data_IF_987470854576
#
_entry.id   IF_987470854576
#
_cell.length_a   1.000
_cell.length_b   1.000
_cell.length_c   1.000
_cell.angle_alpha   90.00
_cell.angle_beta   90.00
_cell.angle_gamma   90.00
#
_symmetry.space_group_name_H-M   'P 1'
#
loop_
_entity.id
_entity.type
_entity.pdbx_description
1 polymer ?
#
# COMPACT_ATOMS: atom_id res chain seq x y z
N UNK A 1 -22.16 -4.49 0.85
CA UNK A 1 -21.86 -5.56 0.08
C UNK A 1 -20.52 -5.27 -0.46
N UNK A 2 -19.86 -6.82 -0.70
CA UNK A 2 -18.42 -6.36 -1.47
C UNK A 2 -18.72 -6.16 -3.00
N UNK A 3 -19.18 -7.04 -3.47
CA UNK A 3 -20.08 -6.69 -5.07
C UNK A 3 -20.83 -5.61 -5.53
N UNK A 4 -20.53 -4.93 -6.02
CA UNK A 4 -21.90 -3.96 -6.46
C UNK A 4 -21.95 -4.49 -7.98
N UNK A 5 -22.92 -4.13 -8.49
CA UNK A 5 -23.86 -4.66 -9.67
C UNK A 5 -23.58 -3.27 -10.79
N UNK A 6 -22.95 -3.35 -11.98
CA UNK A 6 -22.94 -2.34 -12.69
C UNK A 6 -23.62 -2.89 -13.75
N UNK A 7 -23.78 -2.06 -15.17
CA UNK A 7 -24.09 -2.03 -16.04
C UNK A 7 -23.57 -1.41 -17.81
N UNK A 8 -22.47 -0.63 -17.14
CA UNK A 8 -21.13 -0.28 -17.53
C UNK A 8 -20.10 -0.62 -17.51
N UNK A 9 -18.56 -0.86 -18.30
CA UNK A 9 -17.26 -0.45 -17.23
C UNK A 9 -16.79 0.50 -16.70
N UNK A 10 -16.62 1.19 -16.19
CA UNK A 10 -15.95 2.31 -15.52
C UNK A 10 -14.60 3.22 -16.33
N UNK A 11 -14.62 4.07 -16.55
CA UNK A 11 -13.47 4.41 -17.44
C UNK A 11 -12.19 4.30 -16.93
N UNK A 12 -11.21 4.25 -17.79
CA UNK A 12 -10.09 3.05 -17.24
C UNK A 12 -9.20 3.95 -18.93
N UNK A 13 -7.96 4.28 -18.20
CA UNK A 13 -6.57 4.46 -19.58
C UNK A 13 -5.95 3.44 -19.26
N UNK A 14 -4.75 3.06 -20.19
CA UNK A 14 -4.08 2.44 -20.56
C UNK A 14 -2.80 2.82 -19.69
N UNK A 15 -1.82 2.13 -19.13
CA UNK A 15 -0.48 2.36 -18.40
C UNK A 15 0.17 3.18 -19.90
N UNK A 16 0.12 3.57 -20.77
CA UNK A 16 1.27 4.27 -21.32
C UNK A 16 0.43 5.94 -21.60
N UNK A 17 -1.07 5.73 -21.61
CA UNK A 17 -2.07 6.92 -21.50
C UNK A 17 -2.04 7.72 -20.20
N UNK A 18 -1.82 7.07 -19.26
CA UNK A 18 -1.61 7.22 -17.75
C UNK A 18 -0.18 7.70 -17.46
N UNK A 19 0.96 7.46 -18.11
CA UNK A 19 2.17 8.46 -17.99
C UNK A 19 2.13 9.31 -19.32
N UNK A 20 1.33 9.46 -20.20
CA UNK A 20 1.05 10.53 -21.01
C UNK A 20 0.25 11.89 -20.40
N UNK A 21 -0.44 11.58 -19.50
CA UNK A 21 -1.51 12.37 -18.78
C UNK A 21 -0.69 12.91 -17.58
N UNK A 22 0.10 11.90 -16.89
CA UNK A 22 0.78 12.22 -15.49
C UNK A 22 2.31 13.10 -16.17
N UNK A 23 2.45 12.61 -17.21
CA UNK A 23 3.64 13.49 -17.65
C UNK A 23 3.80 15.06 -18.40
N UNK A 24 2.11 15.44 -18.48
CA UNK A 24 1.61 16.21 -19.08
C UNK A 24 1.68 17.36 -18.09
N UNK A 25 1.87 17.51 -16.68
CA UNK A 25 1.15 18.45 -15.52
C UNK A 25 -0.11 18.63 -15.39
N UNK A 26 -1.28 17.34 -15.40
CA UNK A 26 -2.26 17.61 -15.59
C UNK A 26 -2.89 18.76 -14.63
N UNK A 27 -4.34 19.17 -14.81
CA UNK A 27 -4.81 20.64 -13.69
C UNK A 27 -5.30 20.10 -13.20
N UNK A 28 -5.82 18.60 -12.75
CA UNK A 28 -6.33 18.00 -11.50
C UNK A 28 -5.84 16.28 -11.71
N UNK A 29 -5.52 15.82 -10.60
CA UNK A 29 -4.79 14.49 -10.03
C UNK A 29 -6.22 13.66 -10.10
N UNK A 30 -7.34 14.18 -9.81
CA UNK A 30 -8.35 13.89 -9.06
C UNK A 30 -9.09 13.39 -10.26
N UNK A 31 -9.08 13.88 -11.64
CA UNK A 31 -9.72 13.57 -13.10
C UNK A 31 -9.33 12.33 -13.83
N UNK A 32 -7.77 11.69 -13.26
CA UNK A 32 -6.89 10.75 -13.51
C UNK A 32 -7.61 9.50 -13.36
N UNK A 33 -8.12 9.04 -14.67
CA UNK A 33 -9.10 7.54 -14.12
C UNK A 33 -7.93 6.31 -14.00
N UNK A 34 -8.66 5.04 -13.74
CA UNK A 34 -7.87 4.02 -13.08
C UNK A 34 -7.20 3.18 -14.13
N UNK A 35 -6.23 3.31 -14.04
CA UNK A 35 -5.23 2.27 -15.02
C UNK A 35 -5.75 0.71 -14.95
N UNK A 36 -5.58 0.73 -16.11
CA UNK A 36 -6.15 -1.10 -16.79
C UNK A 36 -4.66 -1.74 -16.84
N UNK A 37 -4.59 -2.65 -16.08
CA UNK A 37 -3.75 -3.68 -15.21
C UNK A 37 -3.51 -5.02 -16.11
N UNK A 38 -4.99 -5.32 -16.43
CA UNK A 38 -4.74 -6.63 -17.10
C UNK A 38 -6.29 -6.75 -17.78
N UNK A 39 -6.58 -7.18 -18.79
CA UNK A 39 -7.60 -7.71 -19.51
C UNK A 39 -7.97 -8.71 -19.95
N UNK A 40 -8.31 -10.01 -19.57
CA UNK A 40 -8.88 -11.09 -20.27
C UNK A 40 -10.44 -11.36 -20.14
N UNK A 41 -10.52 -12.09 -21.88
CA UNK A 41 -11.44 -13.06 -22.34
C UNK A 41 -11.35 -13.73 -23.47
N UNK A 42 -12.40 -14.97 -23.45
CA UNK A 42 -13.54 -15.09 -22.43
C UNK A 42 -13.16 -15.41 -20.95
N UNK A 43 -13.68 -14.88 -20.07
CA UNK A 43 -13.56 -15.65 -18.48
C UNK A 43 -15.00 -15.71 -17.67
N UNK A 44 -15.24 -16.94 -17.40
CA UNK A 44 -16.23 -17.43 -16.13
C UNK A 44 -16.31 -17.07 -15.18
N UNK A 45 -16.80 -16.25 -14.64
CA UNK A 45 -16.92 -16.59 -12.90
C UNK A 45 -18.07 -17.48 -11.88
N UNK A 46 -17.75 -17.75 -11.17
CA UNK A 46 -18.46 -18.36 -9.98
C UNK A 46 -18.97 -17.47 -8.61
N UNK A 47 -20.11 -17.51 -7.96
CA UNK A 47 -20.23 -16.74 -6.60
C UNK A 47 -20.52 -18.21 -5.64
N UNK A 48 -20.23 -18.17 -4.20
CA UNK A 48 -20.89 -18.64 -3.44
C UNK A 48 -20.60 -18.33 -2.38
N UNK A 49 -21.54 -17.81 -1.55
CA UNK A 49 -23.16 -17.69 -2.04
C UNK A 49 -23.59 -17.06 -3.28
N UNK A 50 -24.76 -17.26 -4.02
CA UNK A 50 -24.81 -16.19 -5.41
C UNK A 50 -25.29 -14.88 -5.43
N UNK A 51 -24.80 -14.05 -6.08
CA UNK A 51 -24.91 -12.65 -5.59
C UNK A 51 -26.23 -11.93 -6.58
N UNK A 52 -26.85 -11.69 -5.34
CA UNK A 52 -28.28 -11.05 -5.65
C UNK A 52 -28.18 -10.21 -6.96
N UNK A 53 -29.42 -10.32 -7.87
CA UNK A 53 -29.24 -9.55 -8.97
C UNK A 53 -28.26 -10.20 -10.46
N UNK A 54 -27.51 -11.26 -9.73
CA UNK A 54 -26.47 -11.66 -10.69
C UNK A 54 -26.98 -13.03 -11.18
N UNK A 55 -26.81 -13.54 -12.28
CA UNK A 55 -27.70 -14.79 -12.37
C UNK A 55 -26.05 -15.86 -13.09
N UNK A 56 -26.58 -17.41 -12.97
CA UNK A 56 -25.51 -18.17 -13.37
C UNK A 56 -25.39 -17.90 -14.78
N UNK A 57 -26.49 -17.31 -15.89
CA UNK A 57 -26.36 -16.59 -17.11
C UNK A 57 -25.33 -15.86 -17.63
N UNK A 58 -25.27 -14.83 -16.60
CA UNK A 58 -24.74 -13.86 -16.47
C UNK A 58 -22.90 -14.18 -16.38
N UNK A 59 -23.06 -14.89 -15.77
CA UNK A 59 -21.63 -15.69 -14.93
C UNK A 59 -20.81 -16.71 -15.91
N UNK A 60 -21.44 -17.31 -17.13
CA UNK A 60 -20.89 -18.08 -17.76
C UNK A 60 -20.23 -17.48 -18.60
N UNK A 61 -20.28 -16.19 -19.20
CA UNK A 61 -18.79 -16.16 -20.40
C UNK A 61 -18.59 -14.40 -20.24
N UNK A 62 -17.42 -13.92 -20.18
CA UNK A 62 -17.74 -12.60 -20.08
C UNK A 62 -16.12 -11.89 -20.35
N UNK A 63 -15.78 -10.34 -19.51
CA UNK A 63 -14.46 -9.81 -19.85
C UNK A 63 -14.15 -9.46 -18.71
N UNK A 64 -13.30 -9.34 -17.90
CA UNK A 64 -12.61 -9.17 -16.80
C UNK A 64 -11.65 -8.22 -16.85
N UNK A 65 -11.51 -7.31 -16.04
CA UNK A 65 -10.76 -5.74 -16.08
C UNK A 65 -10.68 -5.93 -14.71
N UNK A 66 -8.78 -5.67 -14.78
CA UNK A 66 -8.66 -5.35 -13.46
C UNK A 66 -7.76 -4.06 -13.83
N UNK A 67 -8.52 -3.63 -13.21
CA UNK A 67 -8.13 -2.12 -12.94
C UNK A 67 -7.48 -1.89 -11.38
N UNK A 68 -6.54 -0.75 -11.32
CA UNK A 68 -5.98 -0.19 -10.14
C UNK A 68 -6.81 -0.09 -9.19
N UNK A 69 -8.18 0.54 -9.53
CA UNK A 69 -9.09 0.83 -8.27
C UNK A 69 -9.61 -0.36 -7.85
N UNK A 70 -10.11 -0.88 -9.29
CA UNK A 70 -11.50 -1.68 -8.65
C UNK A 70 -11.20 -2.95 -9.78
N UNK A 71 -11.79 -4.48 -9.20
CA UNK A 71 -12.44 -5.95 -10.72
C UNK A 71 -13.09 -5.50 -10.69
N UNK A 72 -13.10 -5.81 -11.75
CA UNK A 72 -14.57 -5.87 -12.95
C UNK A 72 -14.78 -6.74 -14.01
N UNK A 73 -16.24 -7.40 -13.72
CA UNK A 73 -16.44 -8.33 -14.53
C UNK A 73 -17.45 -7.99 -15.50
N UNK A 74 -17.32 -7.99 -16.90
CA UNK A 74 -18.89 -8.05 -17.73
C UNK A 74 -19.22 -8.74 -18.48
N UNK A 75 -20.41 -9.45 -18.12
CA UNK A 75 -21.02 -10.71 -19.08
C UNK A 75 -21.49 -9.47 -19.89
N UNK A 76 -21.07 -10.58 -21.21
CA UNK A 76 -21.94 -10.97 -22.50
C UNK A 76 -23.58 -10.26 -22.55
N UNK A 77 -23.91 -10.34 -21.28
CA UNK A 77 -25.77 -9.88 -21.31
C UNK A 77 -25.86 -8.51 -21.20
N UNK A 78 -24.95 -7.75 -21.06
CA UNK A 78 -24.59 -6.56 -20.51
C UNK A 78 -25.15 -6.18 -18.93
N UNK A 79 -24.68 -7.16 -18.38
CA UNK A 79 -24.47 -6.98 -16.88
C UNK A 79 -23.47 -7.49 -16.15
N UNK A 80 -22.97 -6.74 -14.98
CA UNK A 80 -21.47 -7.23 -14.32
C UNK A 80 -21.39 -6.64 -13.02
N UNK A 81 -20.51 -6.41 -12.64
CA UNK A 81 -19.71 -6.26 -11.01
C UNK A 81 -18.53 -5.78 -10.81
N UNK A 82 -18.52 -4.63 -9.69
CA UNK A 82 -17.41 -4.61 -9.56
C UNK A 82 -17.28 -4.73 -8.05
N UNK A 83 -15.87 -4.57 -7.52
CA UNK A 83 -15.43 -5.38 -6.27
C UNK A 83 -13.93 -4.34 -6.47
N UNK A 84 -13.60 -3.60 -4.61
CA UNK A 84 -12.82 -2.80 -4.45
C UNK A 84 -11.89 -3.72 -4.02
N UNK A 85 -10.83 -3.44 -4.26
CA UNK A 85 -9.74 -4.03 -3.60
C UNK A 85 -9.97 -4.70 -1.99
N UNK A 86 -9.75 -4.03 -0.81
CA UNK A 86 -10.05 -3.25 0.22
C UNK A 86 -11.42 -4.50 0.71
N UNK A 87 -11.77 -4.72 -0.10
CA UNK A 87 -13.40 -5.79 0.28
C UNK A 87 -12.70 -7.42 -0.38
N UNK A 88 -11.65 -7.68 -0.96
CA UNK A 88 -10.79 -8.69 -1.38
C UNK A 88 -9.52 -9.59 -0.29
N UNK A 89 -10.52 -9.88 0.75
CA UNK A 89 -9.56 -10.47 1.49
C UNK A 89 -8.57 -11.53 1.06
N UNK A 90 -8.54 -11.95 0.31
CA UNK A 90 -7.82 -13.37 0.16
C UNK A 90 -7.60 -13.65 -1.34
N UNK A 91 -6.40 -13.43 -2.10
CA UNK A 91 -6.92 -14.48 -3.55
C UNK A 91 -5.74 -14.94 -3.75
N UNK A 92 -5.94 -16.56 -4.53
CA UNK A 92 -5.16 -17.37 -4.23
C UNK A 92 -5.52 -18.34 -6.06
N UNK A 93 -4.32 -18.82 -6.38
CA UNK A 93 -4.67 -19.48 -7.84
C UNK A 93 -4.80 -21.31 -7.63
N UNK A 94 -5.91 -21.37 -7.89
CA UNK A 94 -6.78 -22.49 -7.99
C UNK A 94 -6.39 -23.85 -9.15
N UNK A 95 -5.64 -24.42 -8.22
CA UNK A 95 -5.39 -25.65 -9.38
C UNK A 95 -5.24 -26.78 -8.95
N UNK A 96 -6.79 -27.50 -8.88
CA UNK A 96 -7.47 -28.29 -8.00
C UNK A 96 -8.12 -29.51 -9.03
N UNK A 97 -9.08 -30.63 -8.35
CA UNK A 97 -10.11 -31.52 -9.33
C UNK A 97 -10.89 -30.30 -9.94
N UNK A 98 -10.92 -28.95 -10.00
CA UNK A 98 -11.67 -27.82 -10.43
C UNK A 98 -11.04 -27.43 -11.48
N UNK A 99 -11.56 -26.34 -12.54
CA UNK A 99 -11.18 -26.04 -13.38
C UNK A 99 -10.39 -25.09 -12.89
N UNK A 100 -9.30 -24.63 -13.57
CA UNK A 100 -7.72 -23.46 -12.75
C UNK A 100 -8.51 -22.85 -13.11
N UNK A 101 -8.64 -22.22 -11.71
CA UNK A 101 -9.43 -21.04 -11.24
C UNK A 101 -8.61 -19.93 -10.82
N UNK A 102 -8.82 -18.96 -10.61
CA UNK A 102 -8.64 -17.71 -9.39
C UNK A 102 -9.44 -17.97 -8.49
N UNK A 103 -9.23 -18.35 -7.05
CA UNK A 103 -9.82 -17.98 -5.89
C UNK A 103 -9.64 -17.35 -5.70
N UNK A 104 -10.97 -16.03 -4.82
CA UNK A 104 -11.27 -15.04 -4.24
C UNK A 104 -12.15 -14.68 -3.01
N UNK A 105 -11.65 -14.51 -1.62
CA UNK A 105 -12.55 -14.61 -0.69
C UNK A 105 -12.94 -13.05 -0.47
N UNK A 106 -14.21 -12.60 -0.48
CA UNK A 106 -14.62 -11.41 -0.80
C UNK A 106 -15.26 -11.70 1.41
N UNK A 107 -14.84 -10.09 1.79
CA UNK A 107 -15.68 -9.76 2.97
C UNK A 107 -16.83 -8.53 2.80
N UNK A 108 -17.80 -9.16 3.05
CA UNK A 108 -19.03 -8.06 2.86
C UNK A 108 -19.22 -7.03 4.24
N UNK A 109 -18.64 -7.83 5.58
CA UNK A 109 -18.91 -6.55 6.26
C UNK A 109 -18.07 -5.01 6.17
N UNK A 110 -16.76 -4.96 5.65
CA UNK A 110 -15.71 -4.41 5.12
C UNK A 110 -16.76 -3.21 4.59
N UNK A 111 -17.37 -3.57 3.59
CA UNK A 111 -18.45 -2.60 2.54
C UNK A 111 -19.62 -2.17 3.05
N UNK A 112 -20.02 -3.11 4.84
CA UNK A 112 -21.12 -2.64 5.45
C UNK A 112 -20.72 -1.13 6.56
N UNK A 113 -19.39 -1.75 7.04
CA UNK A 113 -18.76 -0.68 7.77
C UNK A 113 -18.51 0.70 7.30
N UNK A 114 -17.41 0.56 5.77
CA UNK A 114 -17.45 1.48 4.94
C UNK A 114 -18.61 2.37 4.88
N UNK A 115 -19.53 1.48 4.30
CA UNK A 115 -21.25 2.58 4.14
C UNK A 115 -21.84 3.46 5.52
N UNK A 116 -21.27 2.75 6.89
CA UNK A 116 -21.85 2.98 7.55
C UNK A 116 -21.20 4.67 8.75
N UNK A 117 -19.73 4.58 8.29
CA UNK A 117 -19.20 6.00 8.86
C UNK A 117 -19.36 6.75 7.56
N UNK A 118 -20.15 6.49 6.51
CA UNK A 118 -20.11 7.91 5.76
C UNK A 118 -21.56 9.03 6.11
N UNK A 119 -22.42 8.13 6.74
CA UNK A 119 -23.61 8.65 7.16
C UNK A 119 -23.51 9.39 8.99
N UNK A 120 -22.57 9.52 9.33
CA UNK A 120 -22.35 10.13 10.53
C UNK A 120 -22.14 11.56 11.00
N UNK A 121 -22.59 12.41 10.07
CA UNK A 121 -22.27 14.12 9.78
C UNK A 121 -24.13 14.57 10.04
N UNK A 122 -24.76 13.80 11.44
CA UNK A 122 -25.79 14.84 11.70
C UNK A 122 -25.94 14.97 13.33
N UNK A 123 -25.65 16.38 13.34
CA UNK A 123 -25.43 17.15 14.94
C UNK A 123 -26.84 16.76 15.62
N UNK A 124 -26.30 16.03 16.81
CA UNK A 124 -27.71 15.79 17.57
C UNK A 124 -27.62 16.98 18.48
N UNK A 125 -28.90 17.98 18.37
CA UNK A 125 -29.25 19.29 18.89
C UNK A 125 -29.82 18.63 20.12
N UNK A 126 -29.03 19.14 21.40
CA UNK A 126 -29.75 19.13 22.75
C UNK A 126 -31.15 20.07 23.19
N UNK A 127 -32.10 19.23 23.22
CA UNK A 127 -32.80 19.46 25.00
C UNK A 127 -34.23 19.91 24.35
N UNK A 128 -35.03 19.17 25.37
CA UNK A 128 -35.50 19.34 26.62
C UNK A 128 -36.74 18.18 27.26
N UNK A 129 -36.41 18.23 28.57
CA UNK A 129 -36.88 16.91 29.18
C UNK A 129 -38.96 16.84 29.28
N UNK A 130 -39.42 16.17 29.32
CA UNK A 130 -40.62 16.09 30.30
C UNK A 130 -40.96 14.74 31.10
N UNK A 131 -40.53 14.44 32.39
CA UNK A 131 -41.03 12.96 32.94
C UNK A 131 -42.91 13.29 33.09
N UNK A 132 -42.80 11.93 32.76
CA UNK A 132 -44.30 11.93 33.57
C UNK A 132 -44.47 9.88 33.64
N UNK A 133 -44.06 9.46 35.15
CA UNK A 133 -44.33 8.37 35.59
C UNK A 133 -44.79 7.24 34.82
N UNK A 134 -44.30 5.82 34.91
CA UNK A 134 -44.53 4.63 35.54
C UNK A 134 -44.02 4.07 36.40
N UNK A 135 -43.91 3.47 37.77
CA UNK A 135 -43.45 2.71 38.34
C UNK A 135 -43.91 1.60 37.98
N UNK A 136 -43.20 0.34 37.55
CA UNK A 136 -43.33 -1.39 38.14
C UNK A 136 -42.44 -2.31 37.29
N UNK A 137 -42.15 -3.31 38.11
CA UNK A 137 -41.42 -4.70 38.08
C UNK A 137 -39.97 -4.75 37.94
N UNK A 138 -39.69 -5.31 38.71
CA UNK A 138 -38.56 -6.41 38.87
C UNK A 138 -37.30 -6.70 38.54
N UNK A 139 -36.48 -6.32 39.52
CA UNK A 139 -34.79 -6.47 39.30
C UNK A 139 -35.33 -8.16 39.13
N UNK A 140 -34.60 -8.72 37.51
CA UNK A 140 -34.34 -9.65 37.04
C UNK A 140 -32.67 -9.68 36.78
N UNK A 141 -31.77 -10.24 37.55
CA UNK A 141 -30.31 -10.59 37.07
C UNK A 141 -30.74 -11.76 36.02
N UNK A 142 -30.45 -11.45 34.97
CA UNK A 142 -29.78 -12.12 33.95
C UNK A 142 -28.73 -11.75 33.63
N UNK A 143 -27.97 -12.71 34.22
CA UNK A 143 -26.52 -13.11 33.53
C UNK A 143 -26.45 -13.12 32.13
N UNK A 144 -26.19 -12.30 31.61
CA UNK A 144 -25.65 -11.96 29.89
C UNK A 144 -25.16 -12.89 29.67
N UNK A 145 -25.67 -14.36 29.52
CA UNK A 145 -24.93 -14.88 28.08
C UNK A 145 -24.76 -13.71 27.23
N UNK A 146 -23.01 -13.20 27.14
CA UNK A 146 -22.79 -12.93 25.61
C UNK A 146 -22.99 -13.93 24.93
N UNK A 147 -24.22 -14.39 24.49
CA UNK A 147 -24.04 -14.81 23.16
C UNK A 147 -23.02 -13.89 22.32
N UNK A 148 -21.77 -14.32 21.77
CA UNK A 148 -21.02 -14.35 21.35
C UNK A 148 -21.62 -15.06 20.33
N UNK A 149 -22.85 -15.03 19.50
CA UNK A 149 -22.85 -15.71 18.26
C UNK A 149 -21.82 -15.29 17.58
N UNK A 150 -20.81 -16.28 16.77
CA UNK A 150 -20.07 -16.13 16.08
C UNK A 150 -20.66 -15.03 14.95
N UNK A 151 -20.09 -13.83 15.45
CA UNK A 151 -20.16 -12.52 14.01
C UNK A 151 -19.89 -13.64 12.71
N UNK A 152 -21.27 -13.98 11.95
CA UNK A 152 -21.13 -14.79 11.10
C UNK A 152 -20.35 -13.74 9.88
N UNK A 153 -19.33 -13.78 9.44
CA UNK A 153 -18.69 -12.93 9.17
C UNK A 153 -18.57 -13.41 7.57
N UNK A 154 -19.76 -12.49 6.86
CA UNK A 154 -20.90 -12.85 5.92
C UNK A 154 -19.50 -12.85 4.43
N UNK A 155 -18.48 -13.87 4.76
CA UNK A 155 -17.82 -14.21 3.66
C UNK A 155 -18.52 -14.81 2.07
N UNK A 156 -17.82 -13.98 1.23
CA UNK A 156 -18.31 -14.64 -0.24
C UNK A 156 -17.45 -15.34 -0.65
N UNK A 157 -17.44 -16.49 -1.52
CA UNK A 157 -16.36 -16.87 -2.54
C UNK A 157 -16.52 -16.20 -3.89
N UNK A 158 -15.38 -15.28 -4.56
CA UNK A 158 -15.42 -15.38 -6.29
C UNK A 158 -14.81 -16.75 -6.80
N UNK A 159 -15.10 -17.38 -7.59
CA UNK A 159 -14.03 -17.70 -8.69
C UNK A 159 -13.82 -17.77 -9.90
N UNK A 160 -12.72 -17.05 -10.68
CA UNK A 160 -12.69 -16.29 -11.98
C UNK A 160 -12.17 -17.78 -12.88
N UNK A 161 -12.31 -18.01 -13.22
CA UNK A 161 -11.93 -19.21 -14.58
C UNK A 161 -11.91 -19.00 -15.76
N UNK A 162 -10.82 -18.75 -16.35
CA UNK A 162 -10.14 -18.35 -17.78
C UNK A 162 -10.28 -18.99 -18.58
N UNK A 163 -10.70 -18.65 -19.95
CA UNK A 163 -10.83 -20.01 -20.60
C UNK A 163 -9.48 -20.85 -20.79
N UNK A 164 -8.21 -20.19 -20.97
CA UNK A 164 -7.17 -19.83 -20.97
C UNK A 164 -6.32 -20.52 -19.35
N UNK A 165 -5.35 -21.37 -19.04
CA UNK A 165 -4.83 -21.75 -18.13
C UNK A 165 -3.46 -20.89 -17.71
N UNK A 166 -2.88 -20.73 -18.85
CA UNK A 166 -1.47 -19.37 -19.20
C UNK A 166 -1.88 -18.19 -18.51
N UNK A 167 -3.53 -17.85 -18.56
CA UNK A 167 -3.63 -16.44 -18.24
C UNK A 167 -3.49 -16.13 -16.81
N UNK A 168 -3.81 -17.71 -16.12
CA UNK A 168 -4.25 -17.51 -14.49
C UNK A 168 -3.06 -16.65 -13.81
N UNK A 169 -1.53 -16.69 -13.83
CA UNK A 169 -0.65 -16.41 -13.53
C UNK A 169 -0.53 -14.72 -13.84
N UNK A 170 -0.91 -14.32 -15.07
CA UNK A 170 -0.99 -13.07 -15.27
C UNK A 170 -2.30 -12.05 -14.50
N UNK A 171 -3.59 -12.77 -14.53
CA UNK A 171 -4.28 -12.37 -13.41
C UNK A 171 -4.04 -12.39 -12.30
N UNK A 172 -3.58 -13.31 -11.67
CA UNK A 172 -2.95 -13.50 -9.88
C UNK A 172 -1.86 -11.97 -9.66
N UNK A 173 -1.11 -11.73 -10.89
CA UNK A 173 0.24 -11.40 -10.56
C UNK A 173 -0.63 -10.02 -10.50
N UNK A 174 -1.77 -9.40 -11.38
CA UNK A 174 -2.32 -8.35 -11.76
C UNK A 174 -3.17 -8.03 -10.48
N UNK A 175 -3.67 -8.95 -10.32
CA UNK A 175 -4.33 -8.67 -8.68
C UNK A 175 -3.68 -8.48 -7.86
N UNK A 176 -2.74 -9.25 -7.34
CA UNK A 176 -1.39 -9.00 -6.36
C UNK A 176 -1.18 -7.55 -6.37
N UNK A 177 -0.36 -7.12 -7.22
CA UNK A 177 -0.15 -5.81 -8.00
C UNK A 177 -1.04 -4.83 -6.97
N UNK A 178 -2.33 -4.79 -7.45
CA UNK A 178 -3.91 -4.17 -7.71
C UNK A 178 -3.84 -4.38 -6.23
N UNK A 179 -3.68 -5.10 -5.29
CA UNK A 179 -3.84 -5.17 -4.24
C UNK A 179 -2.78 -4.45 -2.89
N UNK A 180 -1.87 -4.92 -3.39
CA UNK A 180 -1.12 -3.71 -2.86
C UNK A 180 -0.71 -2.63 -2.76
N UNK A 181 -1.72 -1.99 -3.92
CA UNK A 181 -1.98 -0.39 -3.69
C UNK A 181 -3.08 -0.07 -2.46
N UNK A 182 -3.70 -0.59 -2.02
CA UNK A 182 -4.57 -1.00 -1.36
C UNK A 182 -4.72 -1.13 0.02
N UNK A 183 -3.59 -0.59 0.93
CA UNK A 183 -3.20 -1.17 2.09
C UNK A 183 -4.41 -1.02 2.87
N UNK A 184 -4.80 -1.76 3.91
CA UNK A 184 -6.06 -2.03 4.93
C UNK A 184 -6.11 -0.83 5.74
N UNK A 185 -6.94 -0.59 5.98
CA UNK A 185 -7.30 0.78 6.89
C UNK A 185 -6.49 0.63 8.29
N UNK A 186 -5.97 1.42 9.01
CA UNK A 186 -5.44 1.23 10.02
C UNK A 186 -6.87 1.13 11.08
N UNK A 187 -6.76 -0.25 12.17
CA UNK A 187 -7.64 -0.65 12.77
C UNK A 187 -8.16 -1.96 12.65
N UNK A 188 -8.25 -2.07 11.29
CA UNK A 188 -8.87 -3.86 10.36
C UNK A 188 -8.60 -4.48 11.27
N UNK A 189 -7.08 -5.02 11.81
CA UNK A 189 -6.64 -5.98 12.56
C UNK A 189 -7.10 -5.85 14.08
N UNK A 190 -8.15 -6.34 14.32
CA UNK A 190 -8.69 -7.12 15.60
C UNK A 190 -7.83 -7.88 15.69
N UNK A 191 -6.23 -7.28 16.34
CA UNK A 191 -5.33 -7.82 17.21
C UNK A 191 -5.24 -6.85 18.24
N UNK A 192 -5.48 -7.45 19.13
CA UNK A 192 -4.95 -7.69 20.49
C UNK A 192 -4.58 -6.39 21.30
N UNK A 193 -5.01 -5.25 21.76
CA UNK A 193 -4.22 -4.35 21.87
C UNK A 193 -3.47 -5.09 23.51
N UNK A 194 -3.03 -6.07 23.70
CA UNK A 194 -2.60 -6.76 24.66
C UNK A 194 -1.24 -7.30 24.72
N UNK A 195 -0.30 -7.53 23.29
CA UNK A 195 0.64 -8.05 23.26
C UNK A 195 1.95 -7.30 22.59
N UNK A 196 1.86 -5.62 22.74
CA UNK A 196 2.66 -5.00 22.54
C UNK A 196 3.64 -4.80 24.06
N UNK A 197 3.65 -5.54 24.93
CA UNK A 197 3.72 -5.59 26.50
C UNK A 197 4.89 -6.14 26.86
N UNK A 198 5.31 -7.22 25.54
CA UNK A 198 6.45 -8.41 25.76
C UNK A 198 7.94 -8.12 25.32
N UNK A 199 7.99 -6.34 25.31
CA UNK A 199 9.11 -5.55 24.98
C UNK A 199 9.45 -4.41 25.76
N UNK A 200 8.90 -4.24 26.55
CA UNK A 200 9.22 -2.71 27.61
C UNK A 200 9.52 -3.12 29.13
N UNK A 201 10.34 -4.55 29.26
CA UNK A 201 10.85 -3.85 30.68
C UNK A 201 12.41 -3.66 30.92
N UNK A 202 12.24 -2.62 30.00
CA UNK A 202 13.28 -1.37 30.83
C UNK A 202 13.13 -0.47 31.56
N UNK A 203 13.51 -0.92 32.74
CA UNK A 203 13.69 0.21 33.65
C UNK A 203 14.36 1.55 33.40
N UNK A 204 13.51 2.64 33.12
CA UNK A 204 13.89 3.85 33.18
C UNK A 204 13.94 4.79 32.17
N UNK A 205 12.54 5.72 32.00
CA UNK A 205 12.21 6.32 30.50
C UNK A 205 13.34 7.50 30.25
N UNK A 206 14.58 7.24 30.35
CA UNK A 206 15.91 7.91 29.79
C UNK A 206 15.88 7.79 28.51
N UNK A 207 14.85 8.28 27.28
CA UNK A 207 15.72 8.64 26.17
C UNK A 207 16.64 10.01 26.30
N UNK A 208 17.83 9.01 26.41
CA UNK A 208 19.06 10.36 26.28
C UNK A 208 19.12 10.31 25.19
N UNK A 209 18.55 11.76 24.91
CA UNK A 209 18.96 12.32 23.69
C UNK A 209 20.22 12.84 23.68
N UNK A 210 20.56 12.33 22.66
CA UNK A 210 22.37 12.26 22.53
C UNK A 210 22.61 13.96 22.27
N UNK A 211 23.48 14.46 23.27
CA UNK A 211 24.33 15.85 23.11
C UNK A 211 25.27 15.52 22.78
N UNK A 212 25.93 14.72 22.24
CA UNK A 212 27.32 14.46 21.51
C UNK A 212 27.57 15.63 20.66
N UNK A 213 28.90 16.46 20.80
CA UNK A 213 29.21 17.33 20.17
C UNK A 213 29.92 16.67 18.80
N UNK A 214 30.11 17.09 17.49
CA UNK A 214 30.47 16.74 16.27
C UNK A 214 31.58 15.38 15.99
N UNK A 215 32.26 15.42 17.22
CA UNK A 215 33.41 14.65 17.40
C UNK A 215 32.85 13.09 17.59
N UNK A 216 31.49 12.78 18.60
CA UNK A 216 31.48 11.90 18.99
C UNK A 216 30.21 11.02 18.19
N UNK A 217 29.97 11.68 16.92
CA UNK A 217 28.90 10.62 16.46
C UNK A 217 29.45 9.60 15.60
N UNK A 218 30.44 9.60 15.27
CA UNK A 218 31.11 8.45 14.51
C UNK A 218 32.43 7.66 15.27
N UNK A 219 32.07 6.68 15.51
CA UNK A 219 33.43 5.96 15.51
C UNK A 219 34.87 6.24 15.11
N UNK A 220 36.51 5.68 15.22
CA UNK A 220 37.34 5.59 14.73
C UNK A 220 37.29 5.56 13.45
N UNK A 221 36.56 4.55 12.85
CA UNK A 221 36.11 3.85 12.00
C UNK A 221 35.31 4.33 11.30
N UNK A 222 34.07 5.23 11.78
CA UNK A 222 33.13 6.09 10.93
C UNK A 222 34.10 7.69 10.53
N UNK A 223 35.09 8.19 11.51
CA UNK A 223 35.40 8.91 11.26
C UNK A 223 36.69 8.54 10.00
N UNK A 224 37.24 8.05 9.80
CA UNK A 224 38.30 7.40 8.71
C UNK A 224 37.08 7.20 7.44
N UNK A 225 36.29 6.64 7.44
CA UNK A 225 35.33 6.43 6.43
C UNK A 225 34.70 7.75 5.85
N UNK A 226 34.40 8.92 6.43
CA UNK A 226 34.05 9.69 6.55
C UNK A 226 35.28 10.88 5.46
N UNK A 227 36.10 10.64 6.20
CA UNK A 227 37.54 11.49 5.42
C UNK A 227 37.70 10.82 3.86
N UNK A 228 37.62 9.47 3.80
CA UNK A 228 37.83 9.19 2.63
C UNK A 228 36.81 9.37 1.42
N UNK A 229 35.70 9.43 1.93
CA UNK A 229 34.63 10.24 0.97
C UNK A 229 34.31 12.01 1.01
N UNK A 230 34.38 12.37 1.48
CA UNK A 230 35.01 13.60 1.54
C UNK A 230 36.01 13.57 0.68
N UNK A 231 37.09 13.24 0.55
CA UNK A 231 38.07 13.46 -0.52
C UNK A 231 38.11 13.09 -1.47
N UNK A 232 36.26 12.11 -1.92
CA UNK A 232 36.39 11.26 -3.54
C UNK A 232 35.07 12.92 -3.66
N UNK A 233 34.50 13.55 -3.18
CA UNK A 233 33.77 14.72 -3.31
C UNK A 233 34.48 15.89 -4.34
N UNK A 234 34.45 16.37 -5.09
CA UNK A 234 35.46 17.36 -5.88
C UNK A 234 33.93 18.45 -5.81
N UNK A 235 34.02 19.22 -5.55
CA UNK A 235 33.95 20.30 -5.78
C UNK A 235 34.34 21.26 -6.61
N UNK A 236 33.73 21.41 -7.76
CA UNK A 236 34.40 22.71 -8.67
C UNK A 236 34.10 24.26 -8.52
N UNK A 237 33.31 24.57 -7.78
CA UNK A 237 33.43 26.04 -7.22
C UNK A 237 34.00 26.41 -5.85
N UNK A 238 34.61 25.62 -5.41
CA UNK A 238 35.56 25.95 -3.83
C UNK A 238 36.55 26.90 -4.05
N UNK A 239 36.19 28.35 -3.98
CA UNK A 239 37.03 29.36 -4.11
C UNK A 239 37.95 29.60 -2.30
N UNK A 240 38.91 29.05 -2.68
CA UNK A 240 39.98 28.92 -1.52
C UNK A 240 40.20 30.61 -1.15
N UNK A 241 39.54 31.24 -0.32
CA UNK A 241 40.20 32.28 0.58
C UNK A 241 40.92 32.36 1.33
N UNK A 242 42.38 32.74 1.46
CA UNK A 242 43.42 32.61 2.53
C UNK A 242 42.89 33.42 4.03
N UNK A 243 43.33 32.58 5.01
CA UNK A 243 43.69 33.11 6.22
C UNK A 243 45.44 32.79 6.67
N UNK A 244 45.96 33.78 6.60
CA UNK A 244 47.64 33.71 7.49
C UNK A 244 47.26 33.59 9.04
N UNK A 245 48.31 33.05 9.44
CA UNK A 245 48.90 33.34 10.41
C UNK A 245 50.17 32.36 10.60
N UNK A 246 51.49 33.14 11.12
CA UNK A 246 52.46 32.47 11.37
C UNK A 246 52.45 31.53 12.31
N UNK A 247 54.03 30.65 11.85
CA UNK A 247 54.97 30.41 12.74
C UNK A 247 56.37 30.10 12.22
N UNK A 248 57.24 30.93 12.35
CA UNK A 248 58.36 31.46 11.83
C UNK A 248 59.18 30.11 12.76
N UNK A 249 60.63 29.57 12.31
CA UNK A 249 62.08 29.92 12.11
C UNK A 249 62.77 28.68 11.63
N UNK A 250 63.45 28.61 10.91
CA UNK A 250 64.76 28.63 10.23
C UNK A 250 65.13 26.89 10.51
N UNK A 251 65.68 26.14 9.02
CA UNK A 251 66.77 26.28 8.96
C UNK A 251 66.91 26.25 7.26
N UNK A 252 68.00 27.45 6.79
CA UNK A 252 68.73 27.47 5.81
C UNK A 252 69.29 26.27 5.63
N UNK A 253 69.68 25.70 4.02
CA UNK A 253 71.16 25.43 3.37
C UNK A 253 70.58 24.86 1.95
N UNK A 254 71.26 25.78 0.83
CA UNK A 254 71.86 26.10 -0.27
C UNK A 254 71.48 25.29 -1.34
N UNK A 255 71.63 26.02 -2.53
CA UNK A 255 71.82 26.59 -3.83
C UNK A 255 73.19 25.50 -5.08
N UNK A 256 72.37 24.73 -5.53
CA UNK A 256 73.58 24.71 -7.13
C UNK A 256 72.66 23.75 -7.54
N UNK A 257 72.20 23.61 -9.15
CA UNK A 257 72.34 24.39 -10.51
C UNK A 257 73.80 22.95 -10.74
N UNK A 258 73.18 22.24 -11.39
CA UNK A 258 74.31 21.72 -12.82
C UNK A 258 73.73 20.95 -13.89
N UNK A 259 72.98 21.10 -15.34
CA UNK A 259 73.48 21.00 -16.19
C UNK A 259 73.96 19.58 -16.65
N UNK A 260 73.66 19.15 -18.11
CA UNK A 260 73.85 18.62 -18.59
C UNK A 260 72.81 16.93 -19.05
N UNK A 261 72.62 15.87 -20.18
CA UNK A 261 72.69 16.71 -21.79
C UNK A 261 72.60 15.15 -21.96
N UNK A 262 71.67 15.05 -23.41
CA UNK A 262 71.72 13.93 -24.51
C UNK A 262 71.44 12.43 -23.90
N UNK A 263 70.87 11.25 -24.78
CA UNK A 263 70.95 11.54 -26.41
C UNK A 263 69.74 10.40 -27.00
N UNK A 264 69.00 10.38 -28.22
CA UNK A 264 68.60 9.76 -28.86
C UNK A 264 69.07 8.08 -28.13
N UNK A 265 67.99 7.09 -28.85
CA UNK A 265 67.31 6.68 -30.23
C UNK A 265 66.59 5.47 -30.56
N UNK A 266 65.67 5.10 -31.24
CA UNK A 266 65.70 3.57 -32.18
C UNK A 266 64.95 2.22 -31.11
N UNK A 267 64.01 1.90 -31.72
CA UNK A 267 63.96 0.35 -31.71
C UNK A 267 63.20 -0.09 -30.62
#
# INVERSE_FOLDING_TARGET
>A
MAATLISAVPAFVSPEEHRNIVGSTPVSFTDIPPVLRHKEEPVSVTFEPTLDGFSEEDAKEGVLYVLESVLVFMSKTGKGFQIEYPSITLHAVSRGDTPPSIYCQLDESFAKTMSMLVDSEQPKTNGHINETADENTEEDEDEGEENEEPEDMDMRVLNIIPSRVESLDPIFEALSLCAALHPDPPGSDDEDEGLDDAFIDAPDGTFEQFTGTEEEELSEVGRAALAHLESIIYDPFEKKEGSEESENTSKNENVADTKDAKDDKEA
#
